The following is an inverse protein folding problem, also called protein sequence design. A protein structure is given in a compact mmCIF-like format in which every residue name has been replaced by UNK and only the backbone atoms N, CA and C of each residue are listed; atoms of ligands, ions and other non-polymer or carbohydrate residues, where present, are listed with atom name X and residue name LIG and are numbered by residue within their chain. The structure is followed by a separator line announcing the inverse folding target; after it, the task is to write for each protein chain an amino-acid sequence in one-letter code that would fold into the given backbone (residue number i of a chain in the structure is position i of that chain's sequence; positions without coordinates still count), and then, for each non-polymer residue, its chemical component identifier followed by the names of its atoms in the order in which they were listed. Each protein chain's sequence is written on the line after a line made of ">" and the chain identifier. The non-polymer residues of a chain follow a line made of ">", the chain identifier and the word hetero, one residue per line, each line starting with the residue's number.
data_IF_615933827932
#
_entry.id   IF_615933827932
#
_cell.length_a   1.000
_cell.length_b   1.000
_cell.length_c   1.000
_cell.angle_alpha   90.00
_cell.angle_beta   90.00
_cell.angle_gamma   90.00
#
_symmetry.space_group_name_H-M   'P 1'
#
loop_
_entity.id
_entity.type
_entity.pdbx_description
1 polymer ?
#
# COMPACT_ATOMS: atom_id res chain seq x y z
N UNK A 1 24.69 -5.89 10.63
CA UNK A 1 23.65 -5.26 9.59
C UNK A 1 23.71 -3.82 9.43
N UNK A 2 23.92 -3.14 8.28
CA UNK A 2 24.47 -2.01 8.52
C UNK A 2 23.06 -1.13 8.19
N UNK A 3 22.86 -0.21 9.30
CA UNK A 3 21.62 0.65 9.37
C UNK A 3 22.25 1.41 7.91
N UNK A 4 21.15 1.24 6.73
CA UNK A 4 21.58 2.35 5.72
C UNK A 4 20.86 3.35 6.01
N UNK A 5 22.06 4.54 6.00
CA UNK A 5 21.49 5.76 6.18
C UNK A 5 20.71 6.28 5.39
N UNK A 6 19.00 6.16 5.40
CA UNK A 6 18.03 7.13 4.68
C UNK A 6 17.89 8.33 4.87
N UNK A 7 18.71 9.59 5.93
CA UNK A 7 18.16 10.23 6.60
C UNK A 7 19.44 11.67 6.93
N UNK A 8 19.75 12.32 5.86
CA UNK A 8 20.60 13.24 5.96
C UNK A 8 19.99 14.86 5.96
N UNK A 9 20.09 15.91 6.88
CA UNK A 9 19.73 17.24 6.77
C UNK A 9 20.57 18.01 7.71
N UNK A 10 21.21 19.18 7.41
CA UNK A 10 21.27 20.40 7.38
C UNK A 10 23.34 20.79 8.48
N UNK A 11 23.61 21.46 7.28
CA UNK A 11 25.19 21.54 7.32
C UNK A 11 24.73 23.13 8.13
N UNK A 12 24.44 23.32 9.47
CA UNK A 12 24.34 24.73 10.14
C UNK A 12 25.63 24.36 11.47
N UNK A 13 26.74 25.00 10.78
CA UNK A 13 27.80 25.74 12.16
C UNK A 13 28.59 24.65 12.92
N UNK A 14 28.89 23.43 11.80
CA UNK A 14 29.03 22.28 12.71
C UNK A 14 28.57 21.01 13.72
N UNK A 15 26.91 21.47 13.57
CA UNK A 15 26.48 20.59 14.15
C UNK A 15 25.63 20.08 13.27
N UNK A 16 25.55 18.18 13.16
CA UNK A 16 25.19 17.88 12.21
C UNK A 16 23.66 17.00 13.24
N UNK A 17 22.54 17.84 13.10
CA UNK A 17 21.62 16.26 13.98
C UNK A 17 20.72 15.56 13.41
N UNK A 18 20.54 14.52 13.93
CA UNK A 18 19.63 13.80 12.85
C UNK A 18 18.12 13.65 13.66
N UNK A 19 16.92 13.90 13.23
CA UNK A 19 15.52 12.85 13.73
C UNK A 19 16.22 11.75 13.67
N UNK A 20 16.19 10.71 14.97
CA UNK A 20 16.23 9.55 14.85
C UNK A 20 14.72 8.44 15.07
N UNK A 21 14.35 8.39 13.53
CA UNK A 21 14.15 7.82 13.20
C UNK A 21 14.00 6.86 12.73
N UNK A 22 15.76 6.19 12.76
CA UNK A 22 15.82 4.89 12.51
C UNK A 22 15.69 3.51 13.00
N UNK A 23 14.91 2.74 11.82
CA UNK A 23 14.28 1.58 12.50
C UNK A 23 12.35 1.64 12.96
N UNK A 24 12.24 2.68 12.45
CA UNK A 24 10.77 3.09 12.41
C UNK A 24 9.57 2.13 11.57
N UNK A 25 8.94 1.33 11.68
CA UNK A 25 7.80 0.45 11.17
C UNK A 25 6.80 1.28 11.59
N UNK A 26 5.88 2.03 10.14
CA UNK A 26 4.70 2.31 11.28
C UNK A 26 3.41 1.92 10.64
N UNK A 27 2.62 1.24 11.08
CA UNK A 27 1.40 0.78 11.25
C UNK A 27 0.16 1.28 11.58
N UNK A 28 -0.89 1.74 10.99
CA UNK A 28 -2.16 2.68 11.24
C UNK A 28 -3.13 1.90 10.77
N UNK A 29 -4.37 2.30 11.35
CA UNK A 29 -6.01 2.08 10.98
C UNK A 29 -6.44 3.28 10.90
N UNK A 30 -7.22 3.81 9.63
CA UNK A 30 -8.02 5.40 9.40
C UNK A 30 -9.15 5.50 10.42
N UNK A 31 -9.83 3.87 10.19
CA UNK A 31 -10.55 4.05 10.63
C UNK A 31 -11.25 2.29 11.41
N UNK A 32 -12.85 2.62 12.15
CA UNK A 32 -13.14 1.13 12.66
C UNK A 32 -12.81 0.47 11.20
N UNK A 33 -14.16 0.78 10.21
CA UNK A 33 -13.93 0.01 9.02
C UNK A 33 -13.00 -0.04 7.76
N UNK A 34 -11.46 0.24 7.81
CA UNK A 34 -10.43 0.01 7.36
C UNK A 34 -9.91 -0.72 8.00
N UNK A 35 -8.63 -1.22 6.81
CA UNK A 35 -7.62 -2.39 7.54
C UNK A 35 -6.56 -1.44 7.42
N UNK A 36 -6.10 -2.40 8.82
CA UNK A 36 -4.56 -2.00 9.34
C UNK A 36 -3.85 -1.86 8.19
N UNK A 37 -3.07 -0.32 7.86
CA UNK A 37 -2.34 -0.31 6.45
C UNK A 37 -0.33 -0.60 7.16
N UNK A 38 0.21 -1.26 6.61
CA UNK A 38 1.56 -0.92 6.47
C UNK A 38 2.59 0.03 5.72
N UNK A 39 2.96 1.18 6.56
CA UNK A 39 3.28 2.49 5.70
C UNK A 39 4.56 1.80 4.93
N UNK A 40 4.32 2.28 3.68
CA UNK A 40 5.70 1.83 2.78
C UNK A 40 6.70 3.32 2.98
N UNK A 41 8.01 3.75 3.50
CA UNK A 41 8.37 4.99 3.33
C UNK A 41 8.98 5.28 1.76
N UNK A 42 8.63 4.51 0.99
CA UNK A 42 9.48 4.25 -0.52
C UNK A 42 7.61 4.64 -1.50
N UNK A 43 7.19 4.30 -1.06
CA UNK A 43 5.53 4.24 -1.98
C UNK A 43 4.48 4.45 -0.63
N UNK A 44 4.58 5.66 0.09
CA UNK A 44 3.15 6.33 0.93
C UNK A 44 2.19 6.14 0.63
N UNK A 45 1.29 5.69 0.95
CA UNK A 45 -0.15 5.26 0.53
C UNK A 45 -1.02 6.00 2.25
N UNK A 46 -1.87 6.57 1.69
CA UNK A 46 -2.31 7.28 2.94
C UNK A 46 -4.18 7.20 2.72
N UNK A 47 -4.60 6.92 3.50
CA UNK A 47 -6.56 7.41 3.68
C UNK A 47 -6.37 8.76 3.86
N UNK A 48 -8.05 9.30 3.44
CA UNK A 48 -8.44 10.26 3.28
C UNK A 48 -8.62 10.75 5.25
N UNK A 49 -8.84 9.44 5.45
CA UNK A 49 -9.27 9.67 6.63
C UNK A 49 -7.78 9.36 7.48
N UNK A 50 -6.43 9.39 7.31
CA UNK A 50 -5.37 9.26 7.78
C UNK A 50 -4.66 10.69 8.87
N UNK A 51 -4.22 10.08 10.05
CA UNK A 51 -3.84 11.34 10.66
C UNK A 51 -2.70 11.98 10.12
N UNK A 52 -2.91 13.51 10.17
CA UNK A 52 -1.46 14.00 9.90
C UNK A 52 -0.32 13.59 10.74
N UNK A 53 0.10 13.03 11.60
CA UNK A 53 0.85 12.71 11.99
C UNK A 53 1.63 11.64 11.41
N UNK A 54 0.76 11.00 11.18
CA UNK A 54 1.40 9.42 10.33
C UNK A 54 1.44 10.00 8.88
N UNK A 55 0.97 10.88 8.07
CA UNK A 55 1.30 11.46 7.22
C UNK A 55 2.94 12.31 7.04
N UNK A 56 3.11 13.04 8.36
CA UNK A 56 4.55 13.63 8.58
C UNK A 56 5.45 12.19 8.42
N UNK A 57 5.05 11.73 9.39
CA UNK A 57 5.85 10.29 9.62
C UNK A 57 6.45 8.94 8.51
N UNK A 58 5.19 9.22 8.05
CA UNK A 58 4.99 7.69 6.95
C UNK A 58 6.52 7.50 6.12
N UNK A 59 7.01 8.88 5.92
CA UNK A 59 7.98 8.27 4.54
C UNK A 59 9.51 7.95 5.41
N UNK A 60 9.03 8.23 6.79
CA UNK A 60 10.24 7.57 7.62
C UNK A 60 10.41 6.05 8.03
N UNK A 61 9.21 5.72 7.43
CA UNK A 61 8.91 3.89 8.00
C UNK A 61 9.67 2.90 6.94
N UNK A 62 10.27 2.40 7.18
CA UNK A 62 11.32 1.14 6.85
C UNK A 62 10.72 -0.35 6.71
N UNK A 63 9.87 -0.30 5.48
CA UNK A 63 8.85 -1.89 5.30
C UNK A 63 9.52 -2.92 5.34
N UNK A 64 10.93 -2.56 4.94
CA UNK A 64 11.79 -3.90 5.34
C UNK A 64 12.22 -4.51 6.24
N UNK A 65 11.65 -4.18 7.62
CA UNK A 65 11.63 -4.45 8.80
C UNK A 65 10.74 -5.69 8.77
N UNK A 66 9.53 -6.23 8.15
CA UNK A 66 8.70 -7.46 7.77
C UNK A 66 9.96 -7.98 6.99
N UNK A 67 9.70 -9.51 7.55
CA UNK A 67 10.26 -10.56 7.20
C UNK A 67 9.53 -11.46 6.41
N UNK A 68 9.25 -10.77 5.20
CA UNK A 68 8.64 -11.48 4.10
C UNK A 68 8.89 -12.79 3.92
N UNK A 69 10.11 -13.70 3.68
CA UNK A 69 9.99 -15.04 3.40
C UNK A 69 9.64 -16.12 4.67
N UNK A 70 9.67 -15.37 6.08
CA UNK A 70 9.31 -16.01 7.14
C UNK A 70 7.98 -16.66 7.38
N UNK A 71 8.21 -18.15 8.17
CA UNK A 71 6.90 -18.50 8.30
C UNK A 71 5.97 -18.08 9.26
N UNK A 72 4.47 -17.33 8.80
CA UNK A 72 3.78 -16.90 9.74
C UNK A 72 3.26 -17.37 10.95
N UNK A 73 3.58 -16.54 11.85
CA UNK A 73 3.49 -17.08 13.22
C UNK A 73 1.75 -16.39 14.16
N UNK A 74 1.14 -17.72 14.26
CA UNK A 74 -0.09 -17.23 14.78
C UNK A 74 -0.36 -16.98 16.58
N UNK A 75 -0.71 -15.88 17.02
CA UNK A 75 -0.61 -15.72 18.27
C UNK A 75 -1.42 -17.08 18.85
N UNK A 76 -1.36 -16.85 20.46
CA UNK A 76 -2.09 -17.69 20.95
C UNK A 76 -3.37 -17.24 21.46
N UNK A 77 -4.31 -18.64 20.60
CA UNK A 77 -5.50 -18.33 20.57
C UNK A 77 -6.24 -17.78 22.46
N UNK A 78 -5.63 -18.08 23.44
CA UNK A 78 -5.58 -18.25 24.71
C UNK A 78 -5.51 -16.19 25.06
N UNK A 79 -5.01 -16.16 24.92
CA UNK A 79 -4.41 -14.45 24.65
C UNK A 79 -5.38 -13.80 23.88
N UNK A 80 -5.15 -13.69 22.69
CA UNK A 80 -6.14 -13.33 21.39
C UNK A 80 -7.67 -13.96 20.98
N UNK A 81 -8.30 -14.94 21.86
CA UNK A 81 -9.07 -15.12 20.88
C UNK A 81 -8.75 -16.24 19.62
N UNK A 82 -9.58 -16.74 18.97
CA UNK A 82 -9.75 -17.48 18.23
C UNK A 82 -9.99 -16.23 16.42
N UNK A 83 -9.17 -16.89 15.51
CA UNK A 83 -8.87 -16.05 14.16
C UNK A 83 -10.40 -15.69 13.72
N UNK A 84 -10.52 -14.44 13.41
CA UNK A 84 -11.85 -13.59 13.23
C UNK A 84 -12.51 -14.25 11.62
N UNK A 85 -13.42 -13.78 11.12
CA UNK A 85 -13.97 -14.65 10.31
C UNK A 85 -13.17 -13.63 8.93
N UNK A 86 -12.77 -14.33 7.72
CA UNK A 86 -11.80 -14.09 6.71
C UNK A 86 -12.83 -13.20 6.08
N UNK A 87 -12.65 -11.79 6.37
CA UNK A 87 -13.30 -10.64 5.02
C UNK A 87 -12.50 -10.29 4.84
N UNK A 88 -12.41 -8.30 3.82
CA UNK A 88 -12.25 -7.88 3.03
C UNK A 88 -10.46 -7.72 3.69
N UNK A 89 -10.76 -7.02 4.80
CA UNK A 89 -8.93 -7.06 5.28
C UNK A 89 -8.20 -8.28 5.27
N UNK A 90 -8.50 -9.35 5.55
CA UNK A 90 -7.42 -11.07 5.40
C UNK A 90 -6.78 -10.47 3.76
N UNK A 91 -7.99 -10.49 2.93
CA UNK A 91 -7.84 -10.76 1.24
C UNK A 91 -6.93 -9.45 1.10
N UNK A 92 -7.30 -8.33 1.84
CA UNK A 92 -6.47 -6.90 1.64
C UNK A 92 -4.93 -7.24 1.98
N UNK A 93 -4.65 -7.60 3.45
CA UNK A 93 -3.60 -7.73 4.22
C UNK A 93 -2.32 -8.78 3.42
N UNK A 94 -3.24 -9.76 2.99
CA UNK A 94 -2.64 -10.73 2.14
C UNK A 94 -2.39 -10.69 0.70
N UNK A 95 -2.77 -9.29 0.02
CA UNK A 95 -2.22 -8.88 -1.17
C UNK A 95 -1.35 -8.25 -0.94
N UNK A 96 -0.94 -7.28 0.02
CA UNK A 96 -0.41 -6.03 0.31
C UNK A 96 1.01 -6.89 0.63
N UNK A 97 0.61 -7.97 1.61
CA UNK A 97 2.28 -9.33 1.66
C UNK A 97 2.65 -9.61 0.26
N UNK A 98 1.54 -9.93 -0.39
CA UNK A 98 1.93 -10.66 -2.26
C UNK A 98 3.02 -9.64 -2.89
N UNK A 99 2.58 -8.48 -2.80
CA UNK A 99 2.88 -7.33 -3.19
C UNK A 99 3.88 -6.65 -2.37
N UNK A 100 4.40 -6.85 -1.53
CA UNK A 100 6.03 -6.70 -1.10
C UNK A 100 6.82 -7.71 -1.39
N UNK A 101 6.46 -8.85 -2.12
CA UNK A 101 7.24 -9.80 -2.30
C UNK A 101 6.94 -9.52 -4.13
N UNK A 102 6.26 -9.03 -4.67
CA UNK A 102 6.20 -8.16 -5.89
C UNK A 102 5.87 -10.09 -6.61
N UNK A 103 5.02 -10.94 -5.88
CA UNK A 103 3.76 -11.79 -6.18
C UNK A 103 2.69 -11.21 -7.01
N UNK A 104 2.90 -10.55 -8.40
CA UNK A 104 1.93 -9.45 -8.51
C UNK A 104 0.84 -10.82 -9.45
N UNK A 105 1.07 -11.73 -10.23
CA UNK A 105 -0.18 -13.13 -10.64
C UNK A 105 -0.69 -13.54 -8.86
N UNK A 106 0.02 -13.69 -7.56
CA UNK A 106 -1.15 -14.11 -6.45
C UNK A 106 -1.72 -13.13 -5.96
N UNK A 107 -1.18 -11.97 -6.24
CA UNK A 107 -2.09 -10.59 -5.86
C UNK A 107 -3.41 -10.67 -6.62
N UNK A 108 -3.17 -11.00 -7.91
CA UNK A 108 -4.40 -11.08 -8.64
C UNK A 108 -5.77 -12.03 -8.08
N UNK A 109 -5.12 -13.69 -7.44
CA UNK A 109 -5.30 -14.53 -7.36
C UNK A 109 -6.24 -14.39 -6.34
N UNK A 110 -5.27 -13.94 -5.19
CA UNK A 110 -6.04 -13.14 -3.82
C UNK A 110 -7.23 -12.11 -4.26
N UNK A 111 -7.25 -10.96 -5.11
CA UNK A 111 -8.06 -10.40 -5.56
C UNK A 111 -9.49 -11.25 -6.47
N UNK A 112 -9.04 -12.14 -6.88
CA UNK A 112 -10.18 -12.95 -7.76
C UNK A 112 -11.05 -13.60 -6.65
N UNK A 113 -10.56 -14.41 -5.26
CA UNK A 113 -10.90 -15.12 -4.20
C UNK A 113 -12.09 -13.99 -3.68
N UNK A 114 -11.47 -12.51 -3.49
CA UNK A 114 -11.92 -11.90 -2.51
C UNK A 114 -13.48 -11.29 -3.10
N UNK A 115 -13.41 -10.75 -4.43
CA UNK A 115 -14.35 -10.12 -5.04
C UNK A 115 -15.40 -11.28 -5.66
N UNK A 116 -15.12 -12.74 -5.90
CA UNK A 116 -15.49 -13.75 -5.83
C UNK A 116 -16.72 -13.69 -4.87
N UNK A 117 -16.83 -13.54 -3.67
CA UNK A 117 -17.39 -13.33 -2.20
C UNK A 117 -18.08 -12.13 -1.46
N UNK A 118 -17.82 -11.17 -3.08
CA UNK A 118 -18.13 -10.21 -2.85
C UNK A 118 -18.01 -8.92 -2.03
N UNK A 119 -16.30 -8.90 -1.41
CA UNK A 119 -15.67 -8.13 -0.54
C UNK A 119 -14.88 -7.21 -1.76
N UNK A 120 -15.08 -6.20 -1.23
CA UNK A 120 -14.51 -4.66 -1.52
C UNK A 120 -14.20 -4.11 -0.11
N UNK A 121 -12.97 -2.64 -0.82
CA UNK A 121 -13.12 -1.97 0.33
C UNK A 121 -13.55 -0.96 0.61
N UNK A 122 -13.42 -0.70 1.77
CA UNK A 122 -14.25 0.47 2.39
C UNK A 122 -13.26 1.87 2.21
N UNK A 123 -11.97 1.58 2.56
CA UNK A 123 -11.22 2.68 2.27
C UNK A 123 -10.52 2.43 1.11
N UNK A 124 -10.81 3.59 0.13
CA UNK A 124 -10.46 3.25 -1.64
C UNK A 124 -8.94 3.20 -1.83
N UNK A 125 -8.11 3.46 -0.91
CA UNK A 125 -6.68 3.37 -0.86
C UNK A 125 -6.18 1.93 -0.87
N UNK A 126 -7.00 0.97 -0.33
CA UNK A 126 -7.22 -0.41 -0.21
C UNK A 126 -6.91 -0.55 -1.63
N UNK A 127 -7.89 -0.09 -2.82
CA UNK A 127 -7.64 -0.75 -4.02
C UNK A 127 -6.19 -0.78 -4.18
N UNK A 128 -5.28 -0.33 -4.19
CA UNK A 128 -3.99 -0.01 -4.43
C UNK A 128 -3.34 -1.14 -5.20
N UNK A 129 -3.03 -2.21 -4.04
CA UNK A 129 -1.81 -3.25 -4.53
C UNK A 129 -2.96 -4.15 -5.58
N UNK A 130 -4.09 -4.15 -6.27
CA UNK A 130 -4.66 -5.25 -7.38
C UNK A 130 -4.71 -3.82 -8.38
N UNK A 131 -4.90 -2.48 -8.22
CA UNK A 131 -4.46 -1.74 -9.49
C UNK A 131 -3.42 -2.03 -9.54
N UNK A 132 -1.78 -1.87 -8.67
CA UNK A 132 -0.58 -2.06 -9.36
C UNK A 132 -0.50 -3.25 -10.06
N UNK A 133 -1.43 -4.56 -9.47
CA UNK A 133 -1.37 -5.61 -10.09
C UNK A 133 -1.51 -5.72 -11.49
N UNK A 134 -2.59 -4.92 -12.01
CA UNK A 134 -3.26 -5.16 -12.87
C UNK A 134 -2.87 -4.02 -13.78
N UNK A 135 -2.27 -2.85 -13.59
CA UNK A 135 -1.14 -2.24 -14.59
C UNK A 135 -0.20 -3.07 -15.04
N UNK A 136 0.65 -4.07 -14.31
CA UNK A 136 2.02 -4.58 -14.32
C UNK A 136 1.78 -5.87 -15.17
N UNK A 137 0.10 -6.55 -15.12
CA UNK A 137 -0.29 -7.48 -16.05
C UNK A 137 -0.72 -7.21 -17.23
N UNK A 138 -0.49 -5.68 -17.84
CA UNK A 138 -1.39 -5.06 -18.72
C UNK A 138 -2.80 -4.78 -19.01
N UNK A 139 -3.31 -5.65 -17.56
CA UNK A 139 -4.92 -5.71 -17.00
C UNK A 139 -5.42 -4.23 -17.59
N UNK A 140 -5.68 -3.40 -18.97
CA UNK A 140 -6.34 -2.28 -19.08
C UNK A 140 -7.66 -1.54 -18.88
N UNK A 141 -8.81 -3.24 -18.93
CA UNK A 141 -10.33 -3.48 -18.77
C UNK A 141 -10.06 -3.33 -17.84
N UNK A 142 -9.40 -4.00 -16.38
CA UNK A 142 -9.97 -3.77 -15.03
C UNK A 142 -9.49 -2.15 -14.19
N UNK A 143 -8.22 -2.05 -14.80
CA UNK A 143 -8.64 -0.76 -14.36
C UNK A 143 -9.60 0.33 -14.81
N UNK A 144 -9.97 0.22 -16.15
CA UNK A 144 -10.87 0.62 -16.70
C UNK A 144 -12.18 0.97 -16.08
N UNK A 145 -12.84 -0.05 -15.30
CA UNK A 145 -13.38 -0.69 -14.65
C UNK A 145 -13.55 0.54 -13.33
N UNK A 146 -12.31 0.61 -12.47
CA UNK A 146 -12.48 0.49 -11.15
C UNK A 146 -12.29 2.16 -11.32
N UNK A 147 -11.81 2.68 -12.48
CA UNK A 147 -11.95 4.07 -12.57
C UNK A 147 -12.29 5.23 -11.52
N UNK A 148 -13.90 4.71 -12.22
CA UNK A 148 -14.94 5.39 -11.85
C UNK A 148 -14.59 5.38 -10.32
N UNK A 149 -14.68 4.35 -9.32
CA UNK A 149 -14.71 3.83 -7.97
C UNK A 149 -14.09 5.24 -7.30
N UNK A 150 -12.46 5.02 -7.75
CA UNK A 150 -11.65 5.58 -7.31
C UNK A 150 -11.45 6.82 -7.25
N UNK A 151 -11.96 7.84 -8.80
CA UNK A 151 -11.94 8.83 -8.96
C UNK A 151 -13.00 9.47 -8.31
N UNK A 152 -13.79 8.71 -7.41
CA UNK A 152 -14.86 9.73 -6.23
C UNK A 152 -13.91 10.15 -5.63
N UNK A 153 -13.05 9.72 -4.82
CA UNK A 153 -11.95 10.45 -3.94
C UNK A 153 -10.91 11.69 -4.94
N UNK A 154 -10.65 12.56 -5.19
CA UNK A 154 -9.35 13.00 -5.56
C UNK A 154 -8.09 13.02 -5.07
N UNK A 155 -8.36 12.59 -3.98
CA UNK A 155 -7.09 12.36 -3.18
C UNK A 155 -6.47 10.93 -3.19
N UNK A 156 -7.53 10.01 -3.31
CA UNK A 156 -6.92 8.92 -3.69
C UNK A 156 -6.70 8.44 -5.26
N UNK A 157 -7.53 9.17 -6.31
CA UNK A 157 -6.93 8.89 -7.88
C UNK A 157 -5.56 9.51 -7.99
N UNK A 158 -5.11 10.50 -7.04
CA UNK A 158 -3.80 11.28 -6.94
C UNK A 158 -2.39 10.30 -7.23
N UNK A 159 -3.40 9.42 -5.41
CA UNK A 159 -2.04 8.87 -5.32
C UNK A 159 -2.14 7.67 -6.08
N UNK A 160 -3.07 7.34 -6.73
CA UNK A 160 -2.74 6.42 -7.81
C UNK A 160 -2.11 6.49 -8.90
N UNK A 161 -2.80 7.50 -9.54
CA UNK A 161 -1.60 8.29 -10.24
C UNK A 161 -0.08 8.35 -10.23
N UNK A 162 0.22 8.93 -9.09
CA UNK A 162 1.80 8.95 -9.35
C UNK A 162 2.48 7.76 -8.71
N UNK A 163 1.76 7.01 -8.42
CA UNK A 163 2.26 5.55 -7.92
C UNK A 163 2.49 4.63 -9.07
N UNK A 164 1.35 4.52 -9.38
CA UNK A 164 1.09 3.56 -11.09
C UNK A 164 2.17 4.13 -12.30
N UNK A 165 2.17 5.49 -12.22
CA UNK A 165 3.63 6.46 -13.40
C UNK A 165 4.51 6.16 -13.12
N UNK A 166 5.28 5.78 -11.60
CA UNK A 166 6.47 5.43 -11.16
C UNK A 166 6.71 4.31 -11.34
N UNK A 167 5.87 3.00 -11.56
CA UNK A 167 5.75 1.51 -11.69
C UNK A 167 6.45 1.21 -12.37
N UNK A 168 7.69 0.18 -12.29
CA UNK A 168 8.96 -0.01 -13.01
C UNK A 168 8.38 -1.19 -14.23
N UNK A 169 8.63 -1.14 -15.27
CA UNK A 169 8.09 -2.15 -16.11
C UNK A 169 7.10 -1.71 -16.86
N UNK A 170 5.97 -0.89 -16.56
CA UNK A 170 4.99 -0.87 -17.40
C UNK A 170 5.06 -0.34 -18.88
N UNK A 171 4.16 -1.18 -19.94
CA UNK A 171 4.21 -1.07 -21.14
C UNK A 171 3.62 0.73 -21.63
N UNK A 172 4.31 1.36 -22.30
CA UNK A 172 3.49 2.77 -23.10
C UNK A 172 1.93 2.46 -23.28
N UNK A 173 1.73 1.91 -23.22
CA UNK A 173 -0.12 1.20 -23.63
C UNK A 173 -0.74 1.75 -22.06
N UNK A 174 -0.29 0.92 -21.14
CA UNK A 174 -0.46 1.17 -19.85
C UNK A 174 -0.50 2.07 -19.43
N UNK A 175 0.86 2.66 -19.68
CA UNK A 175 1.19 4.32 -19.16
C UNK A 175 0.03 5.21 -19.88
N UNK A 176 -0.35 5.44 -20.94
CA UNK A 176 -1.65 6.41 -21.81
C UNK A 176 -2.61 5.91 -21.07
N UNK A 177 -3.00 4.71 -20.75
CA UNK A 177 -4.41 4.70 -20.01
C UNK A 177 -3.95 4.53 -18.29
N UNK A 178 -3.60 4.75 -17.76
CA UNK A 178 -3.28 5.47 -16.37
C UNK A 178 -3.73 6.61 -16.22
N UNK A 179 -2.91 7.36 -17.32
CA UNK A 179 -2.51 8.83 -17.57
C UNK A 179 -4.55 9.29 -18.05
N UNK A 180 -4.77 8.53 -18.42
CA UNK A 180 -5.67 8.79 -19.41
C UNK A 180 -7.36 9.00 -18.15
N UNK A 181 -7.11 7.00 -16.96
CA UNK A 181 -7.90 7.08 -15.96
C UNK A 181 -8.15 8.07 -14.89
N UNK A 182 -6.46 8.12 -14.38
CA UNK A 182 -6.61 8.45 -13.10
C UNK A 182 -6.07 9.92 -12.50
N UNK A 183 -5.20 10.72 -13.94
CA UNK A 183 -4.56 11.32 -14.06
C UNK A 183 -5.18 12.57 -14.48
N UNK A 184 -6.25 12.59 -14.99
CA UNK A 184 -6.49 14.10 -15.62
C UNK A 184 -7.62 14.71 -15.32
N UNK A 185 -7.51 14.75 -13.88
CA UNK A 185 -8.60 15.12 -13.34
C UNK A 185 -8.16 16.45 -12.31
#
# INVERSE_FOLDING_TARGET
>A
MIARERQEYDKRKNIITYANYRNILVMTQPSVNSCVHVINGMQSEYSPGEWDLIREVGPYSEIEHILVNETPHTPPTVVFGPEPAHGWCYYYQKADLARQRGEWEKVLEIGSQAFGQGFEPVDLIEWMPFLQAYALNGDVEHLRELSPVVNAVPYISEQVCQILRTTPGLSNIVIKNINSLFCAK
#
